data_IF_834759324701
#
_entry.id   IF_834759324701
#
_cell.length_a   1.000
_cell.length_b   1.000
_cell.length_c   1.000
_cell.angle_alpha   90.00
_cell.angle_beta   90.00
_cell.angle_gamma   90.00
#
_symmetry.space_group_name_H-M   'P 1'
#
loop_
_entity.id
_entity.type
_entity.pdbx_description
1 polymer ?
#
# COMPACT_ATOMS: atom_id res chain seq x y z
N UNK A 1 -2.48 32.88 -5.78
CA UNK A 1 -1.67 33.74 -4.65
C UNK A 1 -0.93 32.77 -4.19
N UNK A 2 -0.47 33.08 -2.78
CA UNK A 2 0.95 32.95 -2.67
C UNK A 2 0.51 30.68 -2.27
N UNK A 3 -0.85 30.85 -1.12
CA UNK A 3 -0.87 29.35 -1.29
C UNK A 3 -1.14 28.49 -2.35
N UNK A 4 -1.96 29.07 -3.54
CA UNK A 4 -1.54 28.36 -4.94
C UNK A 4 -0.34 27.85 -5.27
N UNK A 5 0.50 28.96 -5.66
CA UNK A 5 2.06 28.92 -5.32
C UNK A 5 2.96 27.65 -4.81
N UNK A 6 2.60 27.52 -3.52
CA UNK A 6 2.56 26.87 -2.39
C UNK A 6 2.39 24.97 -2.88
N UNK A 7 1.10 25.01 -3.63
CA UNK A 7 0.33 24.25 -3.52
C UNK A 7 1.02 23.59 -4.85
N UNK A 8 1.50 24.15 -6.15
CA UNK A 8 2.06 23.82 -7.38
C UNK A 8 3.23 23.37 -6.87
N UNK A 9 3.71 24.03 -5.93
CA UNK A 9 5.38 23.10 -5.70
C UNK A 9 5.37 22.33 -4.94
N UNK A 10 4.55 21.75 -3.92
CA UNK A 10 4.45 20.79 -3.54
C UNK A 10 3.31 19.43 -4.19
N UNK A 11 2.86 19.60 -5.03
CA UNK A 11 2.17 19.18 -6.20
C UNK A 11 3.53 18.41 -7.06
N UNK A 12 4.47 19.48 -7.83
CA UNK A 12 5.72 18.96 -8.19
C UNK A 12 6.34 18.47 -7.57
N UNK A 13 6.71 18.73 -6.25
CA UNK A 13 7.45 17.30 -5.43
C UNK A 13 6.87 15.82 -5.69
N UNK A 14 5.71 15.77 -5.69
CA UNK A 14 4.93 14.37 -5.34
C UNK A 14 5.29 14.13 -6.52
N UNK A 15 5.07 15.03 -7.49
CA UNK A 15 5.38 14.19 -9.23
C UNK A 15 6.58 13.64 -8.99
N UNK A 16 7.69 14.62 -8.55
CA UNK A 16 9.33 13.74 -8.68
C UNK A 16 9.59 13.11 -7.36
N UNK A 17 8.95 12.51 -6.65
CA UNK A 17 9.01 11.68 -5.60
C UNK A 17 8.90 10.24 -6.10
N UNK A 18 7.41 10.27 -6.66
CA UNK A 18 6.82 9.53 -7.61
C UNK A 18 7.76 8.68 -8.54
N UNK A 19 8.47 9.86 -9.79
CA UNK A 19 9.50 9.73 -10.41
C UNK A 19 10.51 8.67 -9.79
N UNK A 20 10.97 9.75 -9.25
CA UNK A 20 12.57 8.74 -7.97
C UNK A 20 12.13 7.46 -7.56
N UNK A 21 11.31 7.04 -7.10
CA UNK A 21 10.16 5.86 -7.03
C UNK A 21 10.64 5.08 -8.08
N UNK A 22 9.78 5.38 -8.77
CA UNK A 22 10.08 4.57 -9.87
C UNK A 22 11.21 3.88 -10.67
N UNK A 23 12.35 4.93 -10.37
CA UNK A 23 13.60 4.76 -10.56
C UNK A 23 14.27 4.07 -9.87
N UNK A 24 13.77 3.65 -8.99
CA UNK A 24 14.77 3.42 -7.76
C UNK A 24 15.47 4.12 -7.04
N UNK A 25 15.49 5.61 -6.57
CA UNK A 25 15.87 6.43 -6.57
C UNK A 25 16.03 6.33 -5.16
N UNK A 26 15.63 5.26 -3.87
CA UNK A 26 15.17 5.48 -3.07
C UNK A 26 15.31 6.81 -1.54
N UNK A 27 17.17 6.95 -1.92
CA UNK A 27 17.59 8.09 -0.97
C UNK A 27 16.74 9.84 -1.37
N UNK A 28 17.43 9.73 -2.81
CA UNK A 28 16.64 11.03 -3.54
C UNK A 28 15.39 11.27 -2.98
N UNK A 29 14.51 10.35 -3.00
CA UNK A 29 12.66 10.44 -2.91
C UNK A 29 12.69 10.76 -1.72
N UNK A 30 13.66 10.22 -0.48
CA UNK A 30 13.47 10.27 0.90
C UNK A 30 13.65 11.72 1.56
N UNK A 31 14.83 12.34 0.81
CA UNK A 31 15.33 13.67 1.02
C UNK A 31 14.29 14.33 0.57
N UNK A 32 13.64 14.21 -0.67
CA UNK A 32 12.55 15.33 -1.22
C UNK A 32 10.98 14.87 -0.21
N UNK A 33 11.20 13.91 0.27
CA UNK A 33 9.61 13.68 0.97
C UNK A 33 9.65 14.32 2.13
N UNK A 34 10.65 14.29 2.83
CA UNK A 34 10.69 15.33 4.24
C UNK A 34 10.40 16.85 3.80
N UNK A 35 11.23 17.29 3.02
CA UNK A 35 11.38 18.93 2.18
C UNK A 35 9.80 19.20 1.51
N UNK A 36 8.74 18.40 1.04
CA UNK A 36 7.59 18.16 0.89
C UNK A 36 6.52 18.22 1.61
N UNK A 37 6.84 17.53 3.28
CA UNK A 37 5.67 17.64 4.18
C UNK A 37 5.72 19.33 5.18
N UNK A 38 7.20 19.29 5.09
CA UNK A 38 7.46 20.39 5.73
C UNK A 38 6.82 22.16 5.12
N UNK A 39 6.00 22.02 4.26
CA UNK A 39 5.24 23.20 3.55
C UNK A 39 3.66 23.48 3.69
N UNK A 40 3.40 24.42 4.23
CA UNK A 40 2.06 24.52 4.21
C UNK A 40 1.36 24.50 2.95
N UNK A 41 1.02 23.39 2.82
CA UNK A 41 -0.27 22.79 1.39
C UNK A 41 -1.48 22.79 1.97
N UNK A 42 -2.73 23.09 1.07
CA UNK A 42 -3.72 22.16 1.45
C UNK A 42 -4.08 20.84 1.46
N UNK A 43 -5.06 20.69 1.87
CA UNK A 43 -5.05 19.00 3.03
C UNK A 43 -4.96 18.29 1.90
N UNK A 44 -5.40 18.53 0.31
CA UNK A 44 -5.28 17.46 -0.51
C UNK A 44 -4.06 17.65 -0.86
N UNK A 45 -3.12 18.22 -1.29
CA UNK A 45 -2.15 18.35 -1.53
C UNK A 45 -0.80 17.48 -0.18
N UNK A 46 -1.24 17.45 0.71
CA UNK A 46 -0.69 17.07 1.76
C UNK A 46 -1.22 15.17 2.12
N UNK A 47 -2.38 15.29 2.03
CA UNK A 47 -2.42 13.56 1.63
C UNK A 47 -1.60 13.17 0.48
N UNK A 48 -1.61 13.69 -0.33
CA UNK A 48 -0.96 13.19 -1.64
C UNK A 48 0.57 13.18 -1.09
N UNK A 49 1.26 13.97 -0.50
CA UNK A 49 2.75 13.87 -0.08
C UNK A 49 2.70 12.98 1.20
N UNK A 50 1.88 12.87 1.59
CA UNK A 50 1.93 11.80 3.27
C UNK A 50 1.77 10.24 2.22
N UNK A 51 1.07 10.04 1.38
CA UNK A 51 0.56 8.86 0.86
C UNK A 51 2.12 8.81 0.08
N UNK A 52 2.66 9.74 -0.61
CA UNK A 52 3.80 8.84 -1.69
C UNK A 52 5.28 8.64 -0.27
N UNK A 53 5.12 9.42 0.46
CA UNK A 53 6.30 8.99 0.93
C UNK A 53 5.96 7.82 2.31
N UNK A 54 4.64 7.37 2.45
CA UNK A 54 4.62 6.17 3.09
C UNK A 54 5.21 5.05 1.88
N UNK A 55 4.77 5.22 1.01
CA UNK A 55 5.06 4.59 -0.42
C UNK A 55 7.05 4.24 -0.62
N UNK A 56 7.77 5.51 -0.30
CA UNK A 56 9.19 5.31 -0.20
C UNK A 56 9.71 4.70 1.15
N UNK A 57 8.91 5.51 2.26
CA UNK A 57 9.59 4.14 3.56
C UNK A 57 8.80 2.81 2.94
N UNK A 58 7.97 2.56 2.48
CA UNK A 58 7.61 0.76 2.45
C UNK A 58 8.68 0.18 1.23
N UNK A 59 9.10 1.29 0.43
CA UNK A 59 9.89 0.26 -0.30
C UNK A 59 11.64 0.69 0.04
N UNK A 60 11.73 0.74 1.35
CA UNK A 60 13.06 1.12 1.74
C UNK A 60 13.10 0.32 3.07
N UNK A 61 11.87 -0.51 3.42
CA UNK A 61 11.41 -1.20 4.69
C UNK A 61 11.28 -0.57 5.73
N UNK A 62 11.53 0.26 5.61
CA UNK A 62 10.79 1.92 6.64
C UNK A 62 9.37 1.91 7.28
N UNK A 63 9.20 0.35 7.53
CA UNK A 63 7.87 0.39 7.96
C UNK A 63 7.16 0.53 9.13
N UNK A 64 7.74 1.47 9.96
CA UNK A 64 7.29 1.82 11.34
C UNK A 64 7.11 3.61 10.72
N UNK A 65 7.83 4.16 10.21
CA UNK A 65 7.43 5.22 9.07
C UNK A 65 6.65 5.15 7.95
N UNK A 66 6.82 4.20 7.38
CA UNK A 66 5.51 4.12 6.41
C UNK A 66 4.09 3.99 6.66
N UNK A 67 3.43 3.38 8.19
CA UNK A 67 2.58 3.07 8.79
C UNK A 67 2.14 4.84 9.31
N UNK A 68 3.13 5.59 10.14
CA UNK A 68 3.18 6.54 10.10
C UNK A 68 2.32 7.75 9.11
N UNK A 69 3.16 7.85 8.14
CA UNK A 69 2.25 8.54 6.67
C UNK A 69 1.36 7.91 6.10
N UNK A 70 1.19 6.71 6.60
CA UNK A 70 -0.11 6.13 5.70
C UNK A 70 -1.28 6.73 6.78
N UNK A 71 -1.11 6.36 7.96
CA UNK A 71 -1.96 7.03 9.20
C UNK A 71 -2.18 8.16 9.32
N UNK A 72 -1.28 9.41 8.45
CA UNK A 72 -1.57 10.45 8.73
C UNK A 72 -2.72 10.75 7.27
N UNK A 73 -2.07 10.66 6.07
CA UNK A 73 -2.51 10.54 5.46
C UNK A 73 -4.20 10.02 5.22
N UNK A 74 -4.48 8.57 5.83
CA UNK A 74 -5.67 8.53 6.01
C UNK A 74 -6.53 9.46 6.58
N UNK A 75 -5.89 10.32 7.93
CA UNK A 75 -6.79 10.83 9.10
C UNK A 75 -6.94 12.42 7.74
N UNK A 76 -6.09 12.69 7.51
CA UNK A 76 -6.09 14.38 6.24
C UNK A 76 -7.39 13.49 5.39
N UNK A 77 -7.47 12.44 4.75
CA UNK A 77 -8.45 12.09 3.81
C UNK A 77 -10.29 11.88 4.43
N UNK A 78 -9.95 11.22 5.76
CA UNK A 78 -11.25 11.62 5.76
C UNK A 78 -11.41 13.05 6.77
N UNK A 79 -11.18 14.17 6.78
CA UNK A 79 -11.18 14.98 7.05
C UNK A 79 -12.02 16.19 6.35
N UNK A 80 -11.10 15.74 5.06
CA UNK A 80 -12.10 16.59 3.74
C UNK A 80 -12.78 15.75 2.70
N UNK A 81 -13.25 14.78 2.61
CA UNK A 81 -14.30 13.64 2.35
C UNK A 81 -13.89 12.74 1.46
N UNK A 82 -12.36 12.98 1.37
CA UNK A 82 -11.40 12.50 -0.10
C UNK A 82 -12.11 11.30 -0.65
N UNK A 83 -11.27 10.64 -1.45
CA UNK A 83 -11.61 9.79 -2.78
C UNK A 83 -11.28 8.37 -2.56
N UNK A 84 -10.30 8.00 -1.37
CA UNK A 84 -9.95 7.09 -1.61
C UNK A 84 -9.54 6.13 -0.18
N UNK A 85 -10.96 5.56 0.55
CA UNK A 85 -10.83 5.24 2.39
C UNK A 85 -10.18 3.65 2.35
N UNK A 86 -10.67 2.76 1.29
CA UNK A 86 -10.29 1.62 0.94
C UNK A 86 -8.74 1.17 0.67
N UNK A 87 -8.10 1.73 0.00
CA UNK A 87 -6.66 1.96 -0.56
C UNK A 87 -5.68 2.41 0.50
N UNK A 88 -5.96 3.52 1.67
CA UNK A 88 -5.61 3.77 2.67
C UNK A 88 -5.55 2.35 3.87
N UNK A 89 -6.66 1.35 4.32
CA UNK A 89 -6.72 0.48 4.92
C UNK A 89 -6.03 -0.55 4.69
N UNK A 90 -5.86 -0.70 3.10
CA UNK A 90 -4.90 -1.96 2.80
C UNK A 90 -3.29 -1.84 2.58
N UNK A 91 -2.98 -0.30 2.46
CA UNK A 91 -2.05 -0.33 2.95
C UNK A 91 -1.32 0.04 4.72
N UNK A 92 -2.42 0.47 5.15
CA UNK A 92 -1.81 0.09 6.32
C UNK A 92 -2.01 -1.11 7.34
N UNK A 93 -2.71 -2.18 6.42
CA UNK A 93 -2.90 -3.39 6.46
C UNK A 93 -1.53 -4.06 6.19
N UNK A 94 -1.36 -3.90 4.97
CA UNK A 94 0.50 -4.49 4.34
C UNK A 94 1.55 -3.92 5.55
N UNK A 95 1.45 -2.92 5.58
CA UNK A 95 2.64 -2.05 6.60
C UNK A 95 2.85 -2.59 7.86
N UNK A 96 1.06 -3.37 8.51
CA UNK A 96 1.54 -3.99 9.64
C UNK A 96 1.63 -5.13 9.34
N UNK A 97 1.49 -5.76 9.00
CA UNK A 97 2.33 -7.48 8.30
C UNK A 97 3.27 -7.26 8.11
N UNK A 98 4.14 -6.06 7.60
CA UNK A 98 5.95 -6.02 7.76
C UNK A 98 6.15 -6.09 8.69
N UNK A 99 5.75 -5.44 10.23
CA UNK A 99 5.67 -5.29 11.29
C UNK A 99 5.50 -6.19 12.24
N UNK A 100 5.53 -7.20 11.66
CA UNK A 100 4.65 -8.83 13.17
C UNK A 100 3.47 -8.50 13.40
N UNK A 101 2.56 -7.34 13.28
CA UNK A 101 1.50 -7.02 13.63
C UNK A 101 0.24 -7.73 13.50
N UNK A 102 -0.12 -9.09 13.10
CA UNK A 102 -0.27 -9.96 12.68
C UNK A 102 -2.28 -9.58 13.10
N UNK A 103 -2.77 -9.60 13.96
CA UNK A 103 -3.93 -9.27 14.28
C UNK A 103 -4.77 -8.21 13.53
N UNK A 104 -3.58 -7.07 14.10
CA UNK A 104 -4.24 -5.52 13.75
C UNK A 104 -4.05 -5.95 11.80
N UNK A 105 -3.06 -6.09 11.19
CA UNK A 105 -2.87 -6.12 9.75
C UNK A 105 -4.21 -6.85 9.03
N UNK A 106 -4.64 -8.42 9.86
CA UNK A 106 -5.65 -8.38 9.47
C UNK A 106 -7.17 -8.08 9.62
N UNK A 107 -7.36 -7.43 10.23
CA UNK A 107 -8.61 -5.83 10.81
C UNK A 107 -8.35 -5.22 9.59
N UNK A 108 -7.21 -4.53 9.57
CA UNK A 108 -7.37 -3.22 8.42
C UNK A 108 -7.22 -3.85 6.90
N UNK A 109 -6.88 -4.68 6.76
CA UNK A 109 -7.01 -5.79 5.66
C UNK A 109 -8.68 -6.25 5.37
N UNK A 110 -9.50 -6.56 5.83
CA UNK A 110 -10.65 -6.94 6.28
C UNK A 110 -11.18 -5.54 6.03
N UNK A 111 -11.11 -4.57 6.79
CA UNK A 111 -11.61 -3.35 7.21
C UNK A 111 -11.88 -2.62 5.22
N UNK A 112 -10.64 -2.85 4.75
CA UNK A 112 -10.41 -2.47 3.33
C UNK A 112 -11.73 -3.11 2.47
N UNK A 113 -11.97 -3.95 2.57
CA UNK A 113 -13.01 -4.96 1.98
C UNK A 113 -14.62 -4.42 1.89
N UNK A 114 -14.72 -3.67 3.18
CA UNK A 114 -16.12 -3.75 3.36
C UNK A 114 -15.70 -1.60 3.32
N UNK A 115 -15.23 -1.35 3.03
CA UNK A 115 -14.98 0.08 2.21
C UNK A 115 -15.56 0.57 1.04
N UNK A 116 -16.23 1.37 0.63
CA UNK A 116 -17.07 1.56 -0.01
C UNK A 116 -15.88 1.95 -1.03
N UNK A 117 -15.40 0.95 -2.47
CA UNK A 117 -14.90 1.54 -3.17
C UNK A 117 -14.73 2.29 -4.49
N UNK A 118 -14.93 3.07 -4.62
CA UNK A 118 -15.14 4.56 -5.73
C UNK A 118 -14.77 3.70 -6.87
N UNK A 119 -13.32 3.18 -6.91
CA UNK A 119 -12.70 2.77 -8.61
C UNK A 119 -12.68 1.72 -8.90
N UNK A 120 -12.25 0.17 -8.12
CA UNK A 120 -11.43 -0.79 -8.50
C UNK A 120 -12.26 -2.13 -7.62
N UNK A 121 -12.72 -2.85 -8.48
CA UNK A 121 -12.60 -4.36 -7.50
C UNK A 121 -11.17 -5.02 -7.29
N UNK A 122 -10.21 -4.34 -7.96
CA UNK A 122 -8.12 -4.83 -7.96
C UNK A 122 -8.25 -4.70 -5.97
N UNK A 123 -9.05 -3.72 -5.50
CA UNK A 123 -8.54 -3.62 -3.76
C UNK A 123 -9.01 -4.85 -3.67
N UNK A 124 -10.15 -5.13 -3.70
CA UNK A 124 -10.58 -6.21 -3.17
C UNK A 124 -9.84 -7.80 -3.18
N UNK A 125 -9.13 -7.78 -4.01
CA UNK A 125 -7.95 -8.86 -4.86
C UNK A 125 -6.92 -8.65 -4.04
N UNK A 126 -6.41 -7.41 -4.02
CA UNK A 126 -4.62 -7.24 -2.92
C UNK A 126 -5.15 -7.89 -1.68
N UNK A 127 -6.25 -7.62 -0.87
CA UNK A 127 -6.92 -7.53 0.48
C UNK A 127 -6.81 -8.80 0.70
N UNK A 128 -7.33 -9.54 -0.20
CA UNK A 128 -7.47 -11.16 -0.15
C UNK A 128 -6.18 -11.59 0.21
N UNK A 129 -5.29 -11.37 -1.03
CA UNK A 129 -3.82 -11.44 -1.22
C UNK A 129 -3.34 -11.27 0.50
N UNK A 130 -3.37 -10.18 0.73
CA UNK A 130 -3.08 -9.64 2.33
C UNK A 130 -3.44 -10.69 2.92
N UNK A 131 -4.69 -11.05 2.85
CA UNK A 131 -5.36 -12.11 3.84
C UNK A 131 -5.01 -13.34 4.06
N UNK A 132 -4.20 -14.08 2.68
CA UNK A 132 -3.56 -14.93 2.55
C UNK A 132 -2.59 -15.15 3.27
N UNK A 133 -1.42 -13.95 2.88
CA UNK A 133 -0.56 -13.71 3.52
C UNK A 133 -0.08 -13.68 5.04
N UNK A 134 -1.36 -13.26 5.98
CA UNK A 134 -1.70 -13.11 7.09
C UNK A 134 -1.84 -14.87 7.61
N UNK A 135 -2.78 -15.38 6.57
CA UNK A 135 -2.95 -16.88 7.54
C UNK A 135 -1.73 -17.88 6.89
N UNK A 136 -0.61 -17.22 5.80
CA UNK A 136 1.29 -17.97 6.09
C UNK A 136 1.56 -17.44 7.21
N UNK A 137 1.31 -16.47 7.95
CA UNK A 137 1.98 -16.01 9.04
C UNK A 137 1.61 -16.98 10.33
N UNK A 138 0.25 -17.06 10.25
CA UNK A 138 -0.42 -18.19 11.40
C UNK A 138 0.45 -19.43 10.99
N UNK A 139 0.89 -19.57 9.99
CA UNK A 139 0.79 -21.37 9.68
C UNK A 139 -0.32 -22.39 9.26
N UNK A 140 -1.26 -21.48 8.97
CA UNK A 140 -3.05 -21.98 8.34
C UNK A 140 -2.56 -21.94 6.94
N UNK A 141 -1.52 -22.65 6.03
CA UNK A 141 -0.69 -22.83 4.89
C UNK A 141 -1.98 -23.63 3.78
N UNK A 142 -3.32 -24.14 4.14
CA UNK A 142 -4.29 -24.65 3.55
C UNK A 142 -5.16 -23.43 3.19
N UNK A 143 -4.89 -22.78 4.43
CA UNK A 143 -6.26 -21.46 4.36
C UNK A 143 -5.54 -20.43 3.16
N UNK A 144 -4.27 -20.11 3.31
CA UNK A 144 -3.37 -19.43 2.67
C UNK A 144 -3.62 -19.84 1.08
N UNK A 145 -3.61 -20.95 0.70
CA UNK A 145 -3.63 -21.56 0.01
C UNK A 145 -4.68 -21.25 -1.20
N UNK A 146 -6.16 -21.35 -0.48
CA UNK A 146 -7.20 -21.47 -0.82
C UNK A 146 -7.34 -19.88 -1.06
N UNK A 147 -6.96 -19.11 -0.14
CA UNK A 147 -7.22 -17.87 -0.59
C UNK A 147 -6.23 -17.17 -1.61
N UNK A 148 -5.14 -17.58 -1.50
CA UNK A 148 -4.07 -17.24 -2.88
C UNK A 148 -4.58 -17.60 -4.65
N UNK A 149 -5.08 -18.83 -4.00
CA UNK A 149 -5.70 -19.59 -5.52
C UNK A 149 -6.92 -19.12 -5.87
N UNK A 150 -7.69 -18.36 -4.97
CA UNK A 150 -9.10 -17.48 -5.41
C UNK A 150 -8.74 -16.58 -5.89
N UNK A 151 -7.96 -15.43 -5.44
CA UNK A 151 -7.37 -14.29 -5.62
C UNK A 151 -6.57 -15.11 -7.59
N UNK A 152 -5.80 -15.96 -7.25
CA UNK A 152 -5.32 -16.13 -9.34
C UNK A 152 -6.43 -16.56 -10.22
N UNK A 153 -7.64 -16.88 -9.75
CA UNK A 153 -8.57 -17.39 -10.80
C UNK A 153 -9.51 -15.85 -10.81
N UNK A 154 -9.67 -14.73 -10.26
CA UNK A 154 -10.24 -13.68 -10.33
C UNK A 154 -9.73 -12.93 -11.31
N UNK A 155 -8.19 -12.74 -11.19
CA UNK A 155 -7.18 -11.97 -12.19
C UNK A 155 -7.37 -12.33 -13.06
N UNK A 156 -7.29 -13.79 -13.56
CA UNK A 156 -6.76 -14.67 -14.76
C UNK A 156 -8.26 -14.55 -15.10
N UNK A 157 -9.63 -14.38 -15.15
CA UNK A 157 -10.62 -14.01 -15.48
C UNK A 157 -10.76 -12.49 -15.93
N UNK A 158 -10.44 -11.86 -15.25
CA UNK A 158 -9.98 -10.03 -15.20
C UNK A 158 -9.14 -9.58 -16.63
N UNK A 159 -7.48 -10.32 -15.97
CA UNK A 159 -6.94 -9.08 -16.52
C UNK A 159 -5.57 -10.32 -16.42
N UNK A 160 -4.77 -10.53 -18.08
CA UNK A 160 -4.15 -11.18 -18.20
C UNK A 160 -2.45 -10.95 -17.59
N UNK A 161 -2.10 -9.89 -17.36
CA UNK A 161 -0.86 -9.08 -16.62
C UNK A 161 -1.56 -8.28 -15.74
N UNK A 162 -1.07 -8.33 -14.65
CA UNK A 162 -1.26 -7.75 -13.65
C UNK A 162 -0.53 -8.19 -12.44
N UNK A 163 0.31 -7.08 -11.91
CA UNK A 163 1.54 -7.79 -11.15
C UNK A 163 1.38 -8.21 -9.95
N UNK A 164 0.08 -8.48 -9.24
CA UNK A 164 -1.04 -9.05 -8.48
C UNK A 164 -0.59 -10.56 -8.87
N UNK A 165 -0.09 -11.12 -10.00
CA UNK A 165 -0.52 -12.20 -10.24
C UNK A 165 0.76 -13.08 -10.24
N UNK A 166 2.64 -11.87 -10.19
CA UNK A 166 3.50 -12.49 -10.25
C UNK A 166 3.29 -12.59 -8.24
N UNK A 167 3.05 -11.57 -7.18
CA UNK A 167 2.73 -11.94 -6.38
C UNK A 167 2.10 -13.21 -5.65
N UNK A 168 1.21 -13.36 -6.36
CA UNK A 168 0.70 -14.46 -5.94
C UNK A 168 1.08 -15.81 -6.43
N UNK A 169 1.39 -15.92 -7.86
CA UNK A 169 2.05 -17.21 -8.06
C UNK A 169 3.39 -17.46 -7.48
N UNK A 170 4.42 -16.26 -6.67
CA UNK A 170 5.57 -16.66 -5.88
C UNK A 170 5.08 -16.94 -4.26
N UNK A 171 3.40 -16.57 -3.78
CA UNK A 171 2.93 -16.88 -2.48
C UNK A 171 2.94 -18.76 -2.92
N UNK A 172 2.45 -18.65 -4.12
CA UNK A 172 1.82 -20.14 -3.84
C UNK A 172 2.82 -21.25 -4.17
N UNK A 173 3.91 -20.58 -4.86
CA UNK A 173 5.50 -21.33 -4.78
C UNK A 173 5.40 -21.97 -3.43
N UNK A 174 5.78 -20.75 -3.13
CA UNK A 174 6.50 -20.92 -1.30
C UNK A 174 6.09 -21.47 -0.82
N UNK A 175 4.26 -21.78 -0.63
CA UNK A 175 3.76 -22.08 -0.22
C UNK A 175 4.29 -23.73 -0.28
N UNK A 176 4.06 -23.87 -1.25
CA UNK A 176 4.41 -25.57 -2.15
C UNK A 176 5.68 -25.76 -1.76
N UNK A 177 6.75 -25.02 -1.71
CA UNK A 177 8.01 -25.34 -1.03
C UNK A 177 8.36 -25.14 0.35
N UNK A 178 7.57 -25.03 1.52
CA UNK A 178 7.45 -25.29 3.08
C UNK A 178 7.86 -24.03 2.83
N UNK A 179 8.61 -22.45 2.48
CA UNK A 179 9.18 -21.53 2.53
C UNK A 179 7.88 -20.27 2.99
N UNK A 180 8.30 -19.81 4.23
CA UNK A 180 7.02 -19.29 5.22
C UNK A 180 7.24 -17.77 4.81
N UNK A 181 8.07 -17.53 4.62
CA UNK A 181 8.56 -15.43 3.65
C UNK A 181 7.62 -14.85 2.77
N UNK A 182 6.84 -14.05 3.24
CA UNK A 182 6.22 -13.08 2.75
C UNK A 182 6.87 -11.65 2.44
N UNK A 183 6.85 -11.75 1.20
CA UNK A 183 7.79 -10.02 1.08
C UNK A 183 6.81 -8.96 0.52
N UNK A 184 6.92 -7.89 1.32
CA UNK A 184 5.84 -6.90 0.79
C UNK A 184 6.32 -6.03 0.34
N UNK A 185 7.33 -5.58 0.12
CA UNK A 185 8.12 -4.19 -0.67
C UNK A 185 7.55 -4.56 -2.14
N UNK A 186 7.22 -5.22 -2.51
CA UNK A 186 6.78 -5.50 -4.19
C UNK A 186 5.35 -4.71 -4.28
N UNK A 187 4.88 -4.06 -3.18
CA UNK A 187 3.22 -3.62 -3.60
C UNK A 187 3.12 -2.48 -3.98
N UNK A 188 4.37 -1.74 -4.39
CA UNK A 188 4.18 -0.39 -4.04
C UNK A 188 3.78 0.00 -6.30
N UNK A 189 2.49 0.52 -6.03
CA UNK A 189 2.50 0.85 -7.21
C UNK A 189 3.13 2.27 -7.75
#
# INVERSE_FOLDING_TARGET
GQKDRADLLALGHAFLLRVHLYQGKLDAAHQLAASASAQAASAVVHNRTCWIAGNICLARGAYRDALAFYQESSQINTSYGGETRSHGALMIGFTRLALDQIDEAERQLATSMTLPTTDSPIIDLYALYGLACVATRRGEYALACKRAEEVRDQLQRRCHNHRLMELITTLLKNLAEGITTVTITSLII
#
